data_IF_821246544785
#
_entry.id   IF_821246544785
#
_cell.length_a   1.000
_cell.length_b   1.000
_cell.length_c   1.000
_cell.angle_alpha   90.00
_cell.angle_beta   90.00
_cell.angle_gamma   90.00
#
_symmetry.space_group_name_H-M   'P 1'
#
loop_
_entity.id
_entity.type
_entity.pdbx_description
1 polymer ?
#
# COMPACT_ATOMS: atom_id res chain seq x y z
N UNK A 1 46.17 34.91 1.46
CA UNK A 1 45.93 33.40 1.73
C UNK A 1 44.57 33.38 3.05
N UNK A 2 44.28 33.76 4.07
CA UNK A 2 43.01 33.57 4.85
C UNK A 2 41.87 33.96 3.94
N UNK A 3 41.45 34.25 2.80
CA UNK A 3 40.45 34.47 2.21
C UNK A 3 40.24 33.23 1.38
N UNK A 4 41.49 33.01 0.41
CA UNK A 4 41.69 31.26 -0.38
C UNK A 4 40.84 30.79 0.73
N UNK A 5 40.90 30.09 2.34
CA UNK A 5 40.82 29.39 2.88
C UNK A 5 39.13 29.49 3.02
N UNK A 6 38.22 30.48 3.23
CA UNK A 6 37.07 30.82 3.68
C UNK A 6 36.35 30.46 2.31
N UNK A 7 36.53 30.32 1.18
CA UNK A 7 35.94 29.91 -0.08
C UNK A 7 35.38 28.25 -0.08
N UNK A 8 36.86 27.58 0.32
CA UNK A 8 37.00 26.21 -0.06
C UNK A 8 35.58 26.05 0.74
N UNK A 9 35.84 26.50 2.38
CA UNK A 9 34.94 25.57 3.46
C UNK A 9 33.55 25.82 2.89
N UNK A 10 33.04 27.21 2.15
CA UNK A 10 31.75 27.41 2.05
C UNK A 10 31.15 26.28 0.60
N UNK A 11 32.85 25.75 -0.64
CA UNK A 11 32.44 24.84 -1.49
C UNK A 11 31.86 23.18 -0.81
N UNK A 12 33.16 23.30 0.31
CA UNK A 12 32.75 21.25 0.87
C UNK A 12 31.08 21.32 1.11
N UNK A 13 30.62 22.57 1.65
CA UNK A 13 28.83 22.55 2.19
C UNK A 13 28.37 22.20 1.48
N UNK A 14 27.61 22.34 0.32
CA UNK A 14 27.41 22.09 -0.46
C UNK A 14 27.31 20.95 -1.77
N UNK A 15 28.28 20.19 -1.11
CA UNK A 15 28.48 18.65 -1.63
C UNK A 15 27.51 17.69 -0.47
N UNK A 16 27.22 18.11 0.16
CA UNK A 16 26.12 17.02 1.39
C UNK A 16 24.58 17.69 0.84
N UNK A 17 24.45 17.84 -0.15
CA UNK A 17 23.10 17.48 -0.86
C UNK A 17 22.34 16.25 -0.34
N UNK A 18 21.96 15.81 0.86
CA UNK A 18 21.37 14.88 0.92
C UNK A 18 20.12 14.43 0.28
N UNK A 19 20.72 13.49 -1.06
CA UNK A 19 19.95 13.25 -1.96
C UNK A 19 18.75 12.96 -1.20
N UNK A 20 17.25 13.22 -1.03
CA UNK A 20 16.41 12.73 -0.47
C UNK A 20 15.98 11.24 -1.30
N UNK A 21 15.97 10.19 -0.03
CA UNK A 21 15.33 9.28 -1.24
C UNK A 21 13.93 9.34 -1.52
N UNK A 22 13.93 8.86 -2.90
CA UNK A 22 12.49 8.87 -3.68
C UNK A 22 12.07 7.60 -3.63
N UNK A 23 10.85 7.13 -3.43
CA UNK A 23 10.05 6.20 -2.82
C UNK A 23 8.65 6.22 -3.75
N UNK A 24 8.52 4.92 -5.52
CA UNK A 24 7.16 5.44 -5.49
C UNK A 24 6.52 4.49 -4.95
N UNK A 25 5.63 4.76 -4.68
CA UNK A 25 4.66 3.70 -3.91
C UNK A 25 3.07 3.59 -4.41
N UNK A 26 2.32 2.19 -4.72
CA UNK A 26 1.39 2.09 -4.87
C UNK A 26 0.57 1.07 -4.13
N UNK A 27 -0.50 1.67 -4.22
CA UNK A 27 -1.87 0.52 -3.52
C UNK A 27 -2.90 0.16 -5.12
N UNK A 28 -2.93 -1.39 -4.73
CA UNK A 28 -3.89 -1.38 -5.99
C UNK A 28 -4.63 -2.69 -5.72
N UNK A 29 -6.11 -2.67 -5.75
CA UNK A 29 -6.52 -4.09 -5.89
C UNK A 29 -7.01 -4.78 -6.91
N UNK A 30 -6.51 -6.07 -6.98
CA UNK A 30 -6.48 -6.82 -8.37
C UNK A 30 -7.79 -7.03 -8.72
N UNK A 31 -8.68 -7.02 -8.48
CA UNK A 31 -9.93 -8.10 -8.57
C UNK A 31 -9.25 -9.17 -8.25
N UNK A 32 -10.06 -10.09 -7.61
CA UNK A 32 -9.69 -12.06 -7.74
C UNK A 32 -10.13 -12.35 -8.41
N UNK A 33 -9.68 -13.63 -8.55
CA UNK A 33 -9.86 -14.28 -10.05
C UNK A 33 -11.31 -15.31 -9.58
N UNK A 34 -11.78 -15.02 -10.54
CA UNK A 34 -13.48 -14.60 -10.34
C UNK A 34 -14.00 -15.17 -11.97
N UNK A 35 -14.40 -16.60 -12.06
CA UNK A 35 -15.07 -16.93 -13.50
C UNK A 35 -16.32 -15.78 -14.25
N UNK A 36 -17.20 -15.07 -12.76
CA UNK A 36 -18.17 -14.29 -12.87
C UNK A 36 -17.89 -12.97 -13.85
N UNK A 37 -16.18 -12.84 -14.10
CA UNK A 37 -16.01 -11.19 -14.51
C UNK A 37 -16.03 -12.12 -15.84
N UNK A 38 -16.55 -12.28 -16.67
CA UNK A 38 -16.87 -12.86 -18.20
C UNK A 38 -16.32 -10.73 -18.81
N UNK A 39 -15.03 -11.77 -19.83
CA UNK A 39 -14.98 -9.95 -20.35
C UNK A 39 -14.10 -9.22 -19.56
N UNK A 40 -13.64 -9.71 -18.71
CA UNK A 40 -12.62 -8.84 -17.08
C UNK A 40 -12.35 -9.90 -16.73
N UNK A 41 -11.51 -11.40 -17.44
CA UNK A 41 -10.68 -12.44 -16.35
C UNK A 41 -9.46 -12.36 -16.08
N UNK A 42 -9.16 -12.76 -14.94
CA UNK A 42 -7.34 -13.09 -14.34
C UNK A 42 -6.67 -12.53 -15.76
N UNK A 43 -7.29 -13.91 -16.52
CA UNK A 43 -5.64 -14.40 -17.79
C UNK A 43 -6.01 -12.68 -18.15
N UNK A 44 -6.82 -12.04 -18.40
CA UNK A 44 -6.31 -11.47 -19.50
C UNK A 44 -6.01 -9.91 -19.13
N UNK A 45 -5.82 -9.79 -17.59
CA UNK A 45 -5.72 -8.54 -16.91
C UNK A 45 -4.14 -8.64 -16.42
N UNK A 46 -3.68 -10.18 -16.03
CA UNK A 46 -3.02 -10.13 -15.48
C UNK A 46 -1.38 -9.80 -15.97
N UNK A 47 -1.00 -9.85 -17.53
CA UNK A 47 0.07 -9.48 -18.26
C UNK A 47 -0.19 -7.91 -18.27
N UNK A 48 -1.26 -7.46 -18.18
CA UNK A 48 -1.17 -5.61 -17.96
C UNK A 48 -1.25 -5.06 -16.80
N UNK A 49 -1.72 -6.23 -15.56
CA UNK A 49 -1.58 -5.77 -14.13
C UNK A 49 0.20 -5.36 -14.13
N UNK A 50 0.49 -6.46 -14.50
CA UNK A 50 2.18 -6.04 -14.31
C UNK A 50 2.98 -5.55 -15.60
N UNK A 51 2.71 -4.82 -16.38
CA UNK A 51 3.01 -4.21 -16.88
C UNK A 51 2.98 -2.72 -16.52
N UNK A 52 1.78 -2.58 -15.80
CA UNK A 52 1.07 -1.12 -15.18
C UNK A 52 2.30 -0.88 -14.35
N UNK A 53 2.71 -1.99 -12.94
CA UNK A 53 3.44 -2.17 -11.79
C UNK A 53 4.85 -1.37 -12.82
N UNK A 54 5.07 -2.46 -13.62
CA UNK A 54 6.39 -1.82 -14.07
C UNK A 54 6.54 -0.70 -14.79
N UNK A 55 5.83 -0.23 -15.47
CA UNK A 55 5.84 1.00 -16.37
C UNK A 55 5.78 2.30 -15.59
N UNK A 56 4.91 2.30 -14.64
CA UNK A 56 5.05 3.54 -13.57
C UNK A 56 5.79 3.13 -12.11
N UNK A 57 6.68 2.44 -12.76
CA UNK A 57 8.10 1.95 -11.75
C UNK A 57 8.02 2.02 -10.10
N UNK A 58 6.61 1.51 -9.67
CA UNK A 58 6.40 1.26 -8.52
C UNK A 58 7.86 0.27 -7.45
N UNK A 59 8.37 1.41 -6.58
CA UNK A 59 9.40 0.66 -6.00
C UNK A 59 8.64 -0.31 -4.86
N UNK A 60 7.15 -0.39 -4.53
CA UNK A 60 6.56 -1.13 -3.21
C UNK A 60 4.74 -0.90 -3.62
N UNK A 61 4.52 -1.73 -3.48
CA UNK A 61 2.96 -1.85 -4.18
C UNK A 61 1.97 -2.87 -3.26
N UNK A 62 0.93 -2.54 -2.62
CA UNK A 62 0.28 -3.26 -1.44
C UNK A 62 -0.48 -3.60 -2.69
N UNK A 63 -1.26 -4.96 -2.69
CA UNK A 63 -2.41 -5.67 -3.71
C UNK A 63 -3.52 -6.22 -2.57
N UNK A 64 -4.53 -5.75 -2.85
CA UNK A 64 -5.48 -6.58 -1.85
C UNK A 64 -6.34 -7.87 -3.43
N UNK A 65 -7.20 -8.45 -2.92
CA UNK A 65 -7.96 -9.68 -3.64
C UNK A 65 -7.45 -10.48 -4.35
N UNK A 66 -5.87 -10.89 -4.22
CA UNK A 66 -5.11 -11.53 -5.47
C UNK A 66 -4.88 -12.74 -4.47
N UNK A 67 -5.68 -13.85 -4.80
CA UNK A 67 -5.51 -15.28 -5.00
C UNK A 67 -3.91 -15.58 -5.13
N UNK A 68 -4.00 -16.91 -4.50
CA UNK A 68 -2.74 -17.29 -4.26
C UNK A 68 -1.93 -17.49 -6.40
N UNK A 69 -2.87 -17.99 -7.01
CA UNK A 69 -2.60 -18.07 -8.32
C UNK A 69 -2.42 -16.85 -9.09
N UNK A 70 -3.26 -15.79 -8.93
CA UNK A 70 -2.76 -14.38 -9.21
C UNK A 70 -1.54 -13.76 -8.52
N UNK A 71 -1.22 -14.12 -7.19
CA UNK A 71 0.12 -13.77 -6.80
C UNK A 71 1.22 -14.43 -7.76
N UNK A 72 1.14 -15.42 -7.93
CA UNK A 72 2.26 -16.45 -8.69
C UNK A 72 2.53 -15.82 -9.92
N UNK A 73 1.33 -15.77 -10.54
CA UNK A 73 0.77 -15.20 -12.24
C UNK A 73 1.80 -13.59 -11.99
N UNK A 74 1.57 -13.18 -11.25
CA UNK A 74 2.70 -11.20 -11.07
C UNK A 74 3.79 -12.02 -10.74
N UNK A 75 4.08 -12.67 -9.65
CA UNK A 75 5.41 -12.87 -9.11
C UNK A 75 6.51 -13.34 -11.02
N UNK A 76 5.71 -14.27 -11.61
CA UNK A 76 6.34 -14.95 -12.46
C UNK A 76 6.56 -13.24 -13.70
N UNK A 77 5.56 -12.54 -14.10
CA UNK A 77 5.84 -11.66 -14.65
C UNK A 77 6.42 -10.42 -14.31
N UNK A 78 6.84 -10.50 -12.72
CA UNK A 78 7.23 -9.44 -12.08
C UNK A 78 8.41 -9.62 -11.33
N UNK A 79 9.42 -10.89 -11.88
CA UNK A 79 11.09 -11.53 -11.30
C UNK A 79 11.57 -10.50 -10.56
N UNK A 80 11.75 -9.00 -10.97
CA UNK A 80 12.62 -8.13 -10.20
C UNK A 80 12.07 -7.56 -8.41
N UNK A 81 10.53 -8.13 -8.70
CA UNK A 81 10.10 -7.88 -7.17
C UNK A 81 10.38 -9.32 -6.54
N UNK A 82 10.36 -8.85 -4.94
CA UNK A 82 10.04 -10.26 -3.92
C UNK A 82 8.57 -9.87 -3.77
N UNK A 83 7.67 -10.14 -2.72
CA UNK A 83 6.41 -10.24 -1.97
C UNK A 83 6.55 -11.08 -0.91
N UNK A 84 5.68 -10.37 0.02
CA UNK A 84 5.01 -11.18 1.22
C UNK A 84 3.47 -11.10 1.43
N UNK A 85 3.11 -11.91 2.16
CA UNK A 85 1.46 -11.69 2.69
C UNK A 85 1.04 -13.17 2.81
N UNK A 86 0.35 -13.78 3.45
CA UNK A 86 -0.18 -15.19 3.47
C UNK A 86 -1.91 -14.80 3.54
N UNK A 87 -2.50 -16.02 3.60
CA UNK A 87 -3.89 -16.16 2.70
C UNK A 87 -4.67 -15.92 4.13
N UNK A 88 -6.12 -15.19 3.82
CA UNK A 88 -6.64 -14.62 4.84
C UNK A 88 -7.72 -15.85 5.53
N UNK A 89 -7.73 -17.03 4.75
CA UNK A 89 -8.69 -17.65 5.35
C UNK A 89 -8.47 -18.75 6.08
N UNK A 90 -6.53 -19.15 6.09
CA UNK A 90 -5.99 -20.56 6.82
C UNK A 90 -4.80 -20.24 7.39
N UNK A 91 -4.54 -18.62 7.01
CA UNK A 91 -3.07 -17.75 7.81
C UNK A 91 -1.62 -18.60 6.62
N UNK A 92 -2.33 -18.96 5.61
CA UNK A 92 -0.95 -20.33 4.74
C UNK A 92 -1.05 -19.50 3.16
N UNK A 93 -2.25 -20.20 2.20
CA UNK A 93 -2.40 -19.75 0.56
C UNK A 93 -4.01 -19.86 0.34
N UNK A 94 -5.11 -20.05 1.47
CA UNK A 94 -6.07 -19.81 1.25
C UNK A 94 -7.11 -18.62 1.35
N UNK A 95 -8.07 -18.23 0.22
CA UNK A 95 -8.58 -17.23 0.65
C UNK A 95 -7.66 -16.04 -0.37
N UNK A 96 -8.06 -14.60 -0.31
CA UNK A 96 -7.25 -13.73 -0.86
C UNK A 96 -6.31 -12.96 0.30
N UNK A 97 -5.51 -12.31 -0.65
CA UNK A 97 -4.25 -11.91 0.34
C UNK A 97 -4.36 -10.38 0.58
N UNK A 98 -4.19 -9.71 1.51
CA UNK A 98 -3.19 -8.38 1.63
C UNK A 98 -1.52 -8.09 0.99
N UNK A 99 -0.93 -8.58 -0.10
CA UNK A 99 -0.05 -8.80 -0.54
C UNK A 99 1.17 -7.82 -0.57
N UNK A 100 2.11 -7.53 -0.08
CA UNK A 100 3.12 -6.43 -0.25
C UNK A 100 4.38 -6.83 -1.33
N UNK A 101 4.33 -6.62 -2.74
CA UNK A 101 5.18 -6.47 -3.65
C UNK A 101 6.38 -5.44 -3.63
N UNK A 102 7.65 -5.57 -3.15
CA UNK A 102 8.98 -5.15 -3.33
C UNK A 102 10.02 -4.71 -4.03
N UNK A 103 10.58 -4.14 -4.77
CA UNK A 103 11.68 -4.29 -5.62
C UNK A 103 12.71 -4.95 -4.94
N UNK A 104 13.34 -5.77 -5.30
CA UNK A 104 14.58 -6.85 -4.49
C UNK A 104 15.47 -6.19 -4.55
N UNK A 105 15.96 -5.40 -5.41
CA UNK A 105 17.36 -4.58 -6.06
C UNK A 105 17.42 -3.42 -5.19
N UNK A 106 16.54 -3.16 -4.33
CA UNK A 106 16.56 -1.95 -3.43
C UNK A 106 15.80 -1.66 -1.67
N UNK A 107 15.17 -3.05 -1.57
CA UNK A 107 15.33 -3.72 -0.71
C UNK A 107 15.37 -5.09 0.12
N UNK A 108 15.91 -4.91 1.30
CA UNK A 108 15.68 -6.24 1.71
C UNK A 108 14.84 -6.59 2.71
N UNK A 109 14.37 -7.68 2.83
CA UNK A 109 13.01 -7.67 3.85
C UNK A 109 13.51 -8.38 5.07
N UNK A 110 13.62 -7.52 5.85
CA UNK A 110 14.54 -7.88 7.43
C UNK A 110 13.23 -8.74 8.12
N UNK A 111 12.32 -8.36 8.37
CA UNK A 111 11.04 -8.86 9.03
C UNK A 111 9.85 -8.67 8.31
N UNK A 112 8.49 -9.77 8.85
CA UNK A 112 6.98 -9.98 7.99
C UNK A 112 6.53 -10.50 9.33
N UNK A 113 5.02 -9.99 8.97
CA UNK A 113 4.08 -10.88 9.63
C UNK A 113 2.90 -10.14 9.03
N UNK A 114 1.47 -10.93 9.64
CA UNK A 114 0.48 -10.79 9.50
C UNK A 114 -0.26 -10.88 10.95
N UNK A 115 -1.89 -9.85 10.67
CA UNK A 115 -2.81 -10.13 12.03
C UNK A 115 -3.96 -9.65 10.79
N UNK A 116 -5.35 -10.78 11.88
CA UNK A 116 -6.24 -10.36 11.31
C UNK A 116 -7.49 -9.92 11.96
N UNK A 117 -7.94 -8.77 10.87
CA UNK A 117 -8.80 -7.95 11.43
C UNK A 117 -10.13 -7.77 12.48
N UNK A 118 -9.47 -8.42 13.73
CA UNK A 118 -10.90 -9.12 14.75
C UNK A 118 -10.47 -8.67 16.04
N UNK A 119 -11.12 -9.56 16.75
CA UNK A 119 -10.70 -9.36 18.54
C UNK A 119 -9.78 -10.45 18.56
N UNK A 120 -10.03 -11.46 17.85
CA UNK A 120 -8.69 -12.58 18.00
C UNK A 120 -7.38 -12.48 16.62
N UNK A 121 -6.31 -11.09 16.84
CA UNK A 121 -5.56 -11.01 15.77
C UNK A 121 -4.69 -12.02 15.33
N UNK A 122 -4.67 -12.63 16.04
CA UNK A 122 -3.76 -13.91 16.07
C UNK A 122 -3.56 -15.48 15.21
N UNK A 123 -4.84 -15.21 15.24
CA UNK A 123 -5.53 -16.45 13.94
C UNK A 123 -6.42 -16.22 13.14
N UNK A 124 -6.97 -16.78 12.15
CA UNK A 124 -8.15 -16.78 11.32
C UNK A 124 -9.36 -16.43 11.84
N UNK A 125 -10.36 -15.44 11.69
CA UNK A 125 -11.67 -15.34 12.51
C UNK A 125 -12.00 -14.07 11.58
N UNK A 126 -13.71 -13.82 11.69
CA UNK A 126 -14.59 -13.00 11.53
C UNK A 126 -13.98 -11.45 12.85
N UNK A 127 -14.12 -10.09 12.48
CA UNK A 127 -14.47 -9.54 13.16
C UNK A 127 -15.72 -8.36 13.41
N UNK A 128 -16.26 -8.26 14.82
CA UNK A 128 -17.46 -7.99 14.66
C UNK A 128 -18.54 -8.03 13.74
N UNK A 129 -19.34 -7.07 13.10
CA UNK A 129 -20.26 -7.30 12.18
C UNK A 129 -19.99 -7.44 10.70
N UNK A 130 -18.15 -8.33 10.62
CA UNK A 130 -17.89 -8.84 9.28
C UNK A 130 -18.51 -10.16 9.20
N UNK A 131 -18.15 -10.71 8.02
CA UNK A 131 -18.99 -11.65 7.44
C UNK A 131 -17.48 -12.52 6.56
N UNK A 132 -16.21 -12.29 6.78
CA UNK A 132 -15.42 -12.74 5.53
C UNK A 132 -14.07 -12.52 6.14
N UNK A 133 -13.22 -13.55 6.48
CA UNK A 133 -11.90 -13.07 7.64
C UNK A 133 -11.33 -11.77 6.40
N UNK A 134 -10.54 -10.58 7.37
CA UNK A 134 -9.83 -9.56 6.58
C UNK A 134 -8.56 -9.56 7.55
N UNK A 135 -7.58 -9.57 6.67
CA UNK A 135 -6.25 -9.44 6.77
C UNK A 135 -5.57 -8.12 6.75
N UNK A 136 -3.94 -7.65 7.88
CA UNK A 136 -3.52 -6.99 7.57
C UNK A 136 -2.31 -7.45 7.18
N UNK A 137 -1.89 -7.83 6.33
CA UNK A 137 -0.04 -7.98 5.82
C UNK A 137 0.80 -7.13 6.36
N UNK A 138 1.86 -7.27 6.94
CA UNK A 138 3.20 -6.11 7.21
C UNK A 138 4.53 -6.41 7.11
N UNK A 139 5.44 -5.78 6.26
CA UNK A 139 6.82 -6.19 6.20
C UNK A 139 7.81 -4.73 6.85
N UNK A 140 9.11 -5.23 7.46
CA UNK A 140 9.77 -4.07 7.54
C UNK A 140 11.27 -4.55 6.59
N UNK A 141 11.12 -3.11 5.78
CA UNK A 141 12.11 -3.39 4.55
C UNK A 141 13.56 -1.85 5.02
N UNK A 142 14.36 -2.94 4.59
CA UNK A 142 16.00 -2.35 5.01
C UNK A 142 16.12 -2.05 3.14
N UNK A 143 16.34 -0.24 2.85
CA UNK A 143 16.95 0.42 1.62
C UNK A 143 18.28 -0.09 1.55
N UNK A 144 18.91 -0.95 0.80
CA UNK A 144 20.46 -1.15 0.64
C UNK A 144 21.18 0.24 0.67
N UNK A 145 20.50 1.29 -0.26
CA UNK A 145 21.86 2.70 -0.73
C UNK A 145 21.69 3.36 0.94
N UNK A 146 20.81 3.66 1.73
CA UNK A 146 20.56 4.21 2.89
C UNK A 146 20.52 3.74 4.08
N UNK A 147 20.45 2.22 4.12
CA UNK A 147 20.76 1.33 5.44
C UNK A 147 19.69 1.31 6.33
N UNK A 148 18.45 2.81 5.84
CA UNK A 148 17.31 3.42 6.98
C UNK A 148 16.40 1.94 6.63
N UNK A 149 15.70 1.32 7.39
CA UNK A 149 14.20 0.35 7.64
C UNK A 149 12.77 1.77 8.20
N UNK A 150 12.21 1.13 6.97
CA UNK A 150 10.46 1.58 7.51
C UNK A 150 9.80 0.38 7.27
N UNK A 151 8.64 0.20 7.82
CA UNK A 151 7.92 -0.81 7.70
C UNK A 151 6.23 -0.22 6.51
N UNK A 152 5.71 -1.53 5.74
CA UNK A 152 4.83 -1.41 4.95
C UNK A 152 3.60 -2.62 5.68
N UNK A 153 2.54 -1.56 5.62
CA UNK A 153 1.31 -2.11 6.17
C UNK A 153 0.23 -2.10 5.24
N UNK A 154 -0.43 -3.26 4.30
CA UNK A 154 -1.44 -3.31 3.69
C UNK A 154 -2.70 -3.96 3.92
N UNK A 155 -3.85 -3.47 3.76
CA UNK A 155 -5.17 -4.06 4.24
C UNK A 155 -6.46 -4.03 3.21
N UNK A 156 -7.30 -4.83 3.60
CA UNK A 156 -8.64 -4.77 3.05
C UNK A 156 -9.69 -5.00 3.77
N UNK A 157 -10.27 -4.17 4.02
CA UNK A 157 -11.29 -3.45 5.12
C UNK A 157 -12.47 -4.63 4.47
N UNK A 158 -13.39 -4.65 5.55
CA UNK A 158 -14.76 -5.26 4.91
C UNK A 158 -16.07 -4.31 4.58
N UNK A 159 -16.76 -4.64 3.64
CA UNK A 159 -17.39 -3.79 2.54
C UNK A 159 -18.70 -3.68 3.45
N UNK A 160 -19.10 -4.46 4.25
CA UNK A 160 -20.02 -4.06 5.19
C UNK A 160 -19.88 -4.20 6.15
N UNK A 161 -19.20 -4.12 6.96
CA UNK A 161 -18.90 -4.25 8.77
C UNK A 161 -18.88 -2.88 8.58
N UNK A 162 -19.85 -2.13 9.04
CA UNK A 162 -19.49 -0.12 9.40
C UNK A 162 -18.73 -0.86 10.95
N UNK A 163 -19.21 -1.20 11.67
CA UNK A 163 -18.51 -1.30 13.06
C UNK A 163 -17.00 -1.94 12.95
N UNK A 164 -16.75 -2.97 11.99
CA UNK A 164 -15.54 -3.68 11.63
C UNK A 164 -14.59 -2.93 11.02
N UNK A 165 -14.92 -1.88 10.33
CA UNK A 165 -13.77 -1.03 9.86
C UNK A 165 -13.47 -0.10 10.74
N UNK A 166 -14.61 0.45 11.57
CA UNK A 166 -13.94 1.52 12.80
C UNK A 166 -13.23 0.88 13.33
N UNK A 167 -13.07 -0.36 14.34
CA UNK A 167 -12.79 -1.36 14.87
C UNK A 167 -11.61 -1.97 14.50
N UNK A 168 -10.96 -2.14 13.55
CA UNK A 168 -9.94 -2.41 12.33
C UNK A 168 -9.13 -1.37 12.02
N UNK A 169 -9.60 -0.36 11.94
CA UNK A 169 -9.21 0.79 11.97
C UNK A 169 -8.06 1.32 13.41
N UNK A 170 -8.99 1.45 14.58
CA UNK A 170 -8.15 1.40 16.00
C UNK A 170 -7.77 -0.25 15.93
N UNK A 171 -7.86 -1.11 15.94
CA UNK A 171 -6.40 -2.33 16.19
C UNK A 171 -5.96 -1.93 15.32
N UNK A 172 -5.40 -1.57 13.88
CA UNK A 172 -4.18 -1.35 12.96
C UNK A 172 -3.48 -0.11 13.70
N UNK A 173 -4.19 0.86 14.08
CA UNK A 173 -2.84 1.91 14.84
C UNK A 173 -2.12 1.69 15.98
N UNK A 174 -2.90 0.68 17.10
CA UNK A 174 -2.25 -0.19 18.13
C UNK A 174 -1.38 -0.89 17.25
N UNK A 175 -1.79 -1.51 16.60
CA UNK A 175 -0.59 -2.62 16.06
C UNK A 175 0.64 -1.97 15.04
N UNK A 176 0.30 -0.82 14.90
CA UNK A 176 1.99 -0.15 14.04
C UNK A 176 2.53 0.20 15.52
N UNK A 177 1.78 0.66 15.84
CA UNK A 177 2.60 1.19 17.07
C UNK A 177 3.54 -0.07 17.93
N UNK A 178 2.90 -0.72 18.04
CA UNK A 178 3.71 -2.04 18.76
C UNK A 178 4.51 -2.96 17.65
N UNK A 179 4.64 -2.68 16.32
CA UNK A 179 5.53 -3.00 15.35
C UNK A 179 6.43 -2.39 15.07
N UNK A 180 6.26 -1.22 14.63
CA UNK A 180 7.02 -0.31 13.88
C UNK A 180 7.65 0.68 15.19
N UNK A 181 7.50 0.68 16.34
CA UNK A 181 7.73 1.57 17.32
C UNK A 181 8.12 2.82 17.51
N UNK A 182 7.25 3.67 16.68
CA UNK A 182 7.86 4.65 15.93
C UNK A 182 8.67 5.09 15.08
N UNK A 183 8.75 3.78 14.54
CA UNK A 183 9.56 3.74 13.16
C UNK A 183 9.14 4.96 11.67
N UNK A 184 9.62 4.61 10.76
CA UNK A 184 9.02 5.08 9.48
C UNK A 184 8.12 3.86 9.22
N UNK A 185 6.78 4.87 8.27
CA UNK A 185 5.32 4.08 8.26
C UNK A 185 4.81 3.94 6.95
N UNK A 186 4.61 3.37 6.24
CA UNK A 186 3.90 3.31 4.99
C UNK A 186 2.45 2.77 4.87
N UNK A 187 1.21 2.78 4.90
CA UNK A 187 0.21 2.40 5.37
C UNK A 187 -0.99 2.47 3.75
N UNK A 188 -0.84 1.18 3.22
CA UNK A 188 -1.60 1.34 1.99
C UNK A 188 -2.68 -0.19 2.00
N UNK A 189 -4.00 0.46 1.03
CA UNK A 189 -4.88 -0.95 1.36
C UNK A 189 -6.23 -0.33 0.66
N UNK A 190 -7.18 -1.45 0.50
CA UNK A 190 -8.60 -0.81 -0.31
C UNK A 190 -9.26 -0.84 1.75
N UNK A 191 -9.63 0.13 1.87
CA UNK A 191 -10.39 0.45 2.81
C UNK A 191 -11.62 0.65 3.08
N UNK A 192 -12.56 0.21 1.58
CA UNK A 192 -14.48 -0.33 1.25
C UNK A 192 -14.99 1.38 2.04
N UNK A 193 -14.72 2.11 2.26
CA UNK A 193 -15.25 3.11 2.15
C UNK A 193 -14.00 4.82 2.16
N UNK A 194 -15.10 6.22 1.73
CA UNK A 194 -14.31 6.76 1.31
C UNK A 194 -14.28 7.97 2.09
N UNK A 195 -13.53 9.14 2.18
CA UNK A 195 -13.33 10.03 3.33
C UNK A 195 -14.19 10.69 4.31
N UNK A 196 -15.52 10.26 4.33
CA UNK A 196 -16.41 10.86 5.30
C UNK A 196 -16.60 9.84 5.90
N UNK A 197 -16.29 8.47 5.97
CA UNK A 197 -16.45 7.23 6.78
C UNK A 197 -15.86 7.60 8.00
N UNK A 198 -16.22 7.08 9.49
CA UNK A 198 -15.69 7.38 10.68
C UNK A 198 -14.28 6.41 10.88
N UNK A 199 -14.56 5.34 10.46
CA UNK A 199 -13.10 4.70 10.44
C UNK A 199 -11.67 5.49 9.61
N UNK A 200 -12.19 6.37 8.62
CA UNK A 200 -11.17 7.11 7.87
C UNK A 200 -10.83 8.33 8.96
N UNK A 201 -12.07 9.29 9.19
CA UNK A 201 -11.57 10.51 10.21
C UNK A 201 -10.79 9.80 11.52
N UNK A 202 -11.19 9.14 12.08
CA UNK A 202 -10.01 8.10 13.26
C UNK A 202 -8.75 8.10 12.84
N UNK A 203 -8.47 7.99 12.11
CA UNK A 203 -6.71 7.80 11.07
C UNK A 203 -6.77 9.10 11.08
N UNK A 204 -7.23 9.57 9.95
CA UNK A 204 -6.71 11.01 9.57
C UNK A 204 -6.51 12.07 10.83
N UNK A 205 -7.36 11.96 11.83
CA UNK A 205 -7.78 13.10 12.76
C UNK A 205 -6.05 12.80 13.66
N UNK A 206 -6.07 11.12 14.15
CA UNK A 206 -5.24 10.95 14.56
C UNK A 206 -3.33 11.45 14.30
N UNK A 207 -2.59 11.02 14.94
CA UNK A 207 -1.28 12.01 14.82
C UNK A 207 -0.06 10.92 13.73
N UNK A 208 -0.43 10.02 14.29
CA UNK A 208 0.60 8.66 13.19
C UNK A 208 0.81 8.85 11.90
N UNK A 209 -0.09 9.11 11.40
CA UNK A 209 -0.66 8.50 10.29
C UNK A 209 -1.86 9.88 9.40
N UNK A 210 -1.25 10.07 8.21
CA UNK A 210 -1.55 11.50 6.79
C UNK A 210 -1.79 10.73 6.20
N UNK A 211 -2.91 10.87 5.38
CA UNK A 211 -3.56 10.77 3.97
C UNK A 211 -2.36 11.09 3.11
N UNK A 212 -1.97 10.60 1.90
CA UNK A 212 -0.65 11.53 0.75
C UNK A 212 -1.99 12.65 0.53
N UNK A 213 -3.11 12.15 -0.42
CA UNK A 213 -4.10 13.40 -1.10
C UNK A 213 -3.81 14.05 -0.48
N UNK A 214 -3.82 14.83 0.47
CA UNK A 214 -3.80 15.78 1.19
C UNK A 214 -2.70 16.41 2.03
N UNK A 215 -1.52 15.98 1.46
CA UNK A 215 0.05 16.28 1.61
C UNK A 215 0.31 16.94 0.35
N UNK A 216 0.04 17.03 -0.36
CA UNK A 216 0.36 16.83 -1.73
C UNK A 216 -0.62 18.57 -2.42
N UNK A 217 0.33 19.63 -3.19
CA UNK A 217 -0.33 20.82 -3.63
C UNK A 217 -0.83 20.56 -4.84
N UNK A 218 -0.78 19.64 -5.82
CA UNK A 218 -1.25 19.56 -7.13
C UNK A 218 -1.53 17.58 -7.75
N UNK A 219 -2.27 17.21 -6.53
CA UNK A 219 -2.71 15.74 -6.96
C UNK A 219 -3.35 15.50 -8.11
N UNK A 220 -2.87 14.85 -9.10
CA UNK A 220 -3.25 13.99 -10.26
C UNK A 220 -4.42 12.88 -9.89
N UNK A 221 -6.07 13.61 -10.04
CA UNK A 221 -6.82 12.97 -9.85
C UNK A 221 -8.10 12.87 -11.05
N UNK A 222 -8.05 12.23 -11.72
CA UNK A 222 -8.81 12.46 -12.67
C UNK A 222 -10.32 11.35 -13.06
N UNK A 223 -9.83 10.96 -11.63
CA UNK A 223 -11.45 9.49 -11.27
C UNK A 223 -11.30 8.97 -10.14
N UNK A 224 -12.21 8.63 -9.48
CA UNK A 224 -12.17 7.75 -8.50
C UNK A 224 -11.28 6.39 -8.01
N UNK A 225 -11.26 5.39 -7.16
CA UNK A 225 -10.20 4.35 -6.80
C UNK A 225 -10.90 3.13 -7.05
N UNK A 226 -12.42 3.36 -7.07
CA UNK A 226 -12.94 2.02 -7.89
C UNK A 226 -13.90 2.57 -9.73
N UNK A 227 -13.68 1.63 -10.02
CA UNK A 227 -14.73 1.34 -11.01
C UNK A 227 -15.13 0.58 -12.08
N UNK A 228 -15.32 -0.55 -11.49
CA UNK A 228 -16.34 -1.76 -11.43
C UNK A 228 -16.27 -2.19 -12.83
N UNK A 229 -15.06 -2.34 -13.46
CA UNK A 229 -14.78 -2.16 -14.86
C UNK A 229 -15.27 -1.92 -16.01
N UNK A 230 -15.94 -0.54 -15.69
CA UNK A 230 -17.04 0.18 -16.33
C UNK A 230 -16.17 1.89 -16.50
N UNK A 231 -15.48 2.29 -17.99
CA UNK A 231 -15.63 3.70 -18.77
C UNK A 231 -15.99 4.45 -18.70
N UNK A 232 -16.33 5.51 -18.69
CA UNK A 232 -17.10 6.54 -18.60
C UNK A 232 -18.09 7.16 -17.37
N UNK A 233 -18.05 6.96 -16.38
CA UNK A 233 -19.27 7.11 -14.80
C UNK A 233 -17.63 7.32 -13.77
N UNK A 234 -17.40 8.83 -14.20
CA UNK A 234 -16.24 9.32 -13.45
C UNK A 234 -16.85 9.35 -12.04
N UNK A 235 -16.21 9.00 -10.99
CA UNK A 235 -16.67 8.90 -9.90
C UNK A 235 -15.57 10.07 -8.93
N UNK A 236 -15.23 10.70 -8.22
CA UNK A 236 -14.79 11.09 -6.71
C UNK A 236 -14.41 10.39 -5.43
N UNK A 237 -14.65 9.32 -5.01
CA UNK A 237 -14.84 8.36 -4.30
C UNK A 237 -13.70 7.84 -4.33
N UNK A 238 -12.43 8.15 -3.36
CA UNK A 238 -11.63 7.16 -3.29
C UNK A 238 -11.52 6.51 -2.01
N UNK A 239 -11.43 5.15 -2.52
CA UNK A 239 -12.19 3.91 -1.43
C UNK A 239 -10.60 3.40 -0.94
N UNK A 240 -9.12 3.37 -1.77
CA UNK A 240 -8.01 3.29 -1.87
C UNK A 240 -7.36 4.04 -1.33
N UNK A 241 -6.18 3.84 -0.13
CA UNK A 241 -5.83 5.01 0.20
C UNK A 241 -4.24 4.50 0.60
N UNK A 242 -3.43 5.57 0.49
CA UNK A 242 -1.82 6.17 1.23
C UNK A 242 -2.33 6.26 2.44
N UNK A 243 -1.55 6.15 3.38
CA UNK A 243 -1.06 6.91 4.48
C UNK A 243 0.36 6.58 4.99
N UNK A 244 0.95 8.10 5.18
CA UNK A 244 2.19 8.33 5.49
C UNK A 244 2.17 8.72 7.10
N UNK A 245 3.40 7.66 7.83
CA UNK A 245 3.87 8.46 9.19
C UNK A 245 4.91 9.87 8.95
N UNK A 246 4.82 10.86 9.80
CA UNK A 246 5.33 11.86 9.59
C UNK A 246 7.24 11.71 8.88
N UNK A 247 7.65 10.64 9.05
CA UNK A 247 8.92 10.13 8.52
C UNK A 247 9.01 10.59 7.15
N UNK A 248 8.44 10.76 6.48
CA UNK A 248 7.83 10.60 4.62
C UNK A 248 7.23 12.00 4.19
N UNK A 249 7.75 12.72 2.89
CA UNK A 249 7.31 14.00 2.77
C UNK A 249 6.71 13.71 1.17
N UNK A 250 4.98 13.37 1.48
CA UNK A 250 4.82 13.37 0.06
C UNK A 250 4.65 14.17 -1.36
N UNK A 251 5.10 13.91 -2.46
CA UNK A 251 5.06 14.94 -3.32
C UNK A 251 4.41 14.94 -3.91
N UNK A 252 3.87 13.66 -4.82
CA UNK A 252 2.94 13.34 -6.27
C UNK A 252 2.18 12.90 -5.21
N UNK A 253 0.76 12.68 -5.79
CA UNK A 253 -0.13 11.69 -5.54
C UNK A 253 -0.71 11.59 -7.28
N UNK A 254 -1.41 10.26 -7.48
CA UNK A 254 -1.74 10.29 -8.63
C UNK A 254 -2.75 8.81 -8.69
N UNK A 255 -4.14 8.78 -8.90
CA UNK A 255 -4.95 8.00 -9.78
C UNK A 255 -4.58 7.27 -11.48
N UNK A 256 -4.58 6.71 -11.62
CA UNK A 256 -3.89 5.60 -12.83
C UNK A 256 -5.37 5.47 -13.63
N UNK A 257 -5.55 6.24 -15.13
CA UNK A 257 -6.67 5.49 -15.65
C UNK A 257 -6.56 4.64 -16.91
N UNK A 258 -4.88 4.21 -16.80
CA UNK A 258 -4.64 3.60 -17.60
C UNK A 258 -5.82 2.27 -18.10
N UNK A 259 -6.28 2.32 -19.25
CA UNK A 259 -7.57 1.07 -19.77
C UNK A 259 -6.61 0.09 -20.60
N UNK A 260 -6.96 -0.52 -20.80
CA UNK A 260 -5.97 -1.90 -21.62
C UNK A 260 -7.40 -1.88 -23.08
N UNK A 261 -6.86 -2.04 -23.96
CA UNK A 261 -7.29 -1.20 -25.39
C UNK A 261 -8.09 0.14 -26.18
N UNK A 262 -7.53 1.02 -25.00
CA UNK A 262 -7.95 2.64 -25.64
C UNK A 262 -8.97 3.41 -23.94
#
# INVERSE_FOLDING_TARGET
MKKITIIAACMLINLLAAQAQQITIGTFNLRYDNPGDTGNLWKDRAPIAAALIRFHGFDIVGTQEGLRNQLNDLQKDLPEYGFYGIGRDDGRSKGEHSAIFYKKEKYDLQQSGDFWLSETPEKPGFGWDARINRICSWVQLRDRKTTKSFYVFNVHYDHRGVQARVESSKLLVRKIEEIARGGAVILTGDFNGNHQSEWYRFIQNGTLLKDVLWQVDHPYRNNGSFNSFKTGNPSEDIIDHIFLSKHFTATRYGVLTDTYHG
#
